data_IF_327757581144
#
_entry.id   IF_327757581144
#
_cell.length_a   1.000
_cell.length_b   1.000
_cell.length_c   1.000
_cell.angle_alpha   90.00
_cell.angle_beta   90.00
_cell.angle_gamma   90.00
#
_symmetry.space_group_name_H-M   'P 1'
#
loop_
_entity.id
_entity.type
_entity.pdbx_description
1 polymer ?
#
# COMPACT_ATOMS: atom_id res chain seq x y z
N UNK A 1 7.61 -20.76 15.23
CA UNK A 1 8.08 -19.74 14.34
C UNK A 1 6.67 -18.72 14.35
N UNK A 2 6.59 -17.31 14.41
CA UNK A 2 5.99 -16.54 14.21
C UNK A 2 5.91 -16.62 12.54
N UNK A 3 4.89 -16.62 11.94
CA UNK A 3 4.66 -15.83 10.63
C UNK A 3 4.47 -14.23 10.65
N UNK A 4 4.40 -13.70 9.49
CA UNK A 4 4.80 -12.23 8.63
C UNK A 4 3.53 -11.82 9.40
N UNK A 5 2.15 -12.65 9.07
CA UNK A 5 1.04 -11.56 9.28
C UNK A 5 1.24 -11.48 11.13
N UNK A 6 1.37 -12.72 11.50
CA UNK A 6 1.07 -12.78 13.30
C UNK A 6 1.92 -11.74 13.57
N UNK A 7 3.53 -11.18 13.25
CA UNK A 7 4.55 -10.19 13.42
C UNK A 7 3.60 -9.16 13.14
N UNK A 8 3.29 -8.93 12.28
CA UNK A 8 2.55 -7.26 11.94
C UNK A 8 1.45 -6.89 12.83
N UNK A 9 0.57 -8.10 13.29
CA UNK A 9 -0.76 -7.65 14.32
C UNK A 9 0.12 -7.28 15.72
N UNK A 10 1.26 -7.74 16.06
CA UNK A 10 1.68 -7.47 17.27
C UNK A 10 2.49 -6.39 17.32
N UNK A 11 3.17 -5.90 16.21
CA UNK A 11 3.96 -4.65 16.02
C UNK A 11 2.77 -3.60 15.68
N UNK A 12 1.25 -4.05 14.89
CA UNK A 12 0.30 -2.77 15.18
C UNK A 12 -0.31 -2.61 16.53
N UNK A 13 -0.11 -3.55 17.28
CA UNK A 13 -0.80 -3.21 18.48
C UNK A 13 0.20 -2.75 19.63
N UNK A 14 1.73 -3.05 19.18
CA UNK A 14 1.84 -2.46 20.62
C UNK A 14 1.80 -0.99 19.71
N UNK A 15 2.40 -0.29 18.70
CA UNK A 15 2.59 0.53 18.39
C UNK A 15 1.26 1.93 18.69
N UNK A 16 0.06 0.92 18.90
CA UNK A 16 -1.67 1.88 19.14
C UNK A 16 -2.46 1.92 17.65
N UNK A 17 -1.61 1.46 16.98
CA UNK A 17 -2.41 1.23 15.67
C UNK A 17 -3.40 0.33 15.33
N UNK A 18 -3.50 -0.47 15.94
CA UNK A 18 -4.47 -1.64 15.67
C UNK A 18 -5.49 -1.35 16.89
N UNK A 19 -6.59 -1.37 17.70
CA UNK A 19 -7.45 -0.66 18.77
C UNK A 19 -8.09 -2.04 18.71
N UNK A 20 -8.82 -3.14 19.81
CA UNK A 20 -10.33 -3.77 19.53
C UNK A 20 -10.78 -3.08 20.65
N UNK A 21 -12.10 -2.65 20.57
CA UNK A 21 -13.08 -2.67 20.85
C UNK A 21 -14.51 -1.89 20.19
N UNK A 22 -15.27 -1.40 20.29
CA UNK A 22 -16.17 -0.70 19.89
C UNK A 22 -16.23 0.71 19.12
N UNK A 23 -16.08 0.70 17.87
CA UNK A 23 -15.56 2.40 17.19
C UNK A 23 -16.82 2.23 15.93
N UNK A 24 -16.36 3.69 16.10
CA UNK A 24 -17.96 4.44 14.97
C UNK A 24 -17.22 4.79 13.74
N UNK A 25 -17.02 4.18 12.63
CA UNK A 25 -16.36 4.36 11.38
C UNK A 25 -16.84 5.87 10.85
N UNK A 26 -16.48 6.29 9.66
CA UNK A 26 -16.52 7.50 9.12
C UNK A 26 -18.03 7.35 8.26
N UNK A 27 -18.17 5.62 7.87
CA UNK A 27 -18.77 6.04 6.81
C UNK A 27 -20.16 5.46 7.89
N UNK A 28 -20.07 5.51 9.67
CA UNK A 28 -21.15 5.29 10.48
C UNK A 28 -21.32 4.09 11.33
N UNK A 29 -20.71 3.03 10.54
CA UNK A 29 -20.54 1.84 10.89
C UNK A 29 -19.95 1.31 12.54
N UNK A 30 -20.64 0.66 13.24
CA UNK A 30 -19.50 -0.39 14.14
C UNK A 30 -18.37 -1.37 13.87
N UNK A 31 -17.74 -0.89 14.23
CA UNK A 31 -16.45 -1.77 14.01
C UNK A 31 -16.05 -2.76 15.55
N UNK A 32 -15.40 -3.45 15.39
CA UNK A 32 -15.06 -4.39 16.54
C UNK A 32 -13.35 -4.17 16.82
N UNK A 33 -12.64 -3.06 15.58
CA UNK A 33 -11.44 -2.36 15.93
C UNK A 33 -11.39 -1.52 14.87
N UNK A 34 -10.11 -0.52 15.39
CA UNK A 34 -10.04 0.52 14.64
C UNK A 34 -8.41 0.12 14.40
N UNK A 35 -8.11 0.82 13.24
CA UNK A 35 -6.56 0.68 12.30
C UNK A 35 -6.83 1.95 11.90
N UNK A 36 -5.59 2.34 12.43
CA UNK A 36 -4.99 3.72 12.15
C UNK A 36 -3.03 3.91 11.31
N UNK A 37 -3.53 3.76 10.25
CA UNK A 37 -1.74 3.55 9.69
C UNK A 37 -1.31 5.25 9.64
N UNK A 38 -2.28 6.81 10.09
CA UNK A 38 -1.45 7.35 10.52
C UNK A 38 -0.42 7.57 11.71
N UNK A 39 -0.74 6.25 12.74
CA UNK A 39 0.22 6.43 13.95
C UNK A 39 1.48 5.37 13.45
N UNK A 40 1.57 4.86 12.05
CA UNK A 40 3.15 4.69 11.89
C UNK A 40 3.72 5.76 11.73
N UNK A 41 3.76 6.76 12.59
CA UNK A 41 4.41 8.08 12.43
C UNK A 41 6.34 8.07 12.65
N UNK A 42 6.72 7.51 13.10
CA UNK A 42 8.31 7.18 12.97
C UNK A 42 8.75 6.63 11.76
N UNK A 43 10.26 7.75 11.63
CA UNK A 43 11.13 6.52 10.65
C UNK A 43 10.97 4.92 10.66
N UNK A 44 11.50 4.42 12.17
CA UNK A 44 11.46 3.38 12.58
C UNK A 44 10.11 2.40 12.39
N UNK A 45 8.98 3.19 12.42
CA UNK A 45 7.78 2.25 12.27
C UNK A 45 7.33 2.35 10.79
N UNK A 46 7.39 3.07 10.03
CA UNK A 46 7.43 3.30 8.71
C UNK A 46 8.37 2.04 8.15
N UNK A 47 9.71 2.51 8.39
CA UNK A 47 10.86 1.40 8.40
C UNK A 47 9.97 -0.24 8.45
N UNK A 48 9.78 -0.42 9.44
CA UNK A 48 9.05 -1.62 9.83
C UNK A 48 7.79 -2.44 9.04
N UNK A 49 7.09 -1.43 8.90
CA UNK A 49 6.33 -1.05 7.97
C UNK A 49 6.30 -1.91 6.90
N UNK A 50 6.86 -0.76 5.92
CA UNK A 50 7.87 -1.28 4.93
C UNK A 50 8.10 -2.91 4.74
N UNK A 51 8.79 -3.11 5.93
CA UNK A 51 9.34 -4.50 5.54
C UNK A 51 8.45 -5.34 5.38
N UNK A 52 7.58 -5.60 5.90
CA UNK A 52 6.36 -6.43 6.46
C UNK A 52 5.47 -6.64 4.78
N UNK A 53 5.51 -5.71 4.25
CA UNK A 53 4.68 -5.38 2.98
C UNK A 53 6.03 -5.93 2.18
N UNK A 54 7.22 -5.81 2.20
CA UNK A 54 7.91 -6.13 1.35
C UNK A 54 8.53 -7.86 1.46
N UNK A 55 8.19 -7.98 2.30
CA UNK A 55 8.24 -9.47 2.97
C UNK A 55 7.02 -10.35 2.23
N UNK A 56 5.75 -9.99 2.37
CA UNK A 56 4.86 -10.26 2.13
C UNK A 56 4.39 -10.32 0.42
N UNK A 57 5.55 -9.50 -0.29
CA UNK A 57 5.25 -9.44 -1.62
C UNK A 57 6.10 -10.39 -2.76
N UNK A 58 7.57 -10.62 -1.81
CA UNK A 58 8.41 -11.56 -2.20
C UNK A 58 7.85 -13.21 -1.75
N UNK A 59 7.37 -13.27 -0.72
CA UNK A 59 6.38 -14.50 -0.40
C UNK A 59 5.62 -14.81 -1.14
N UNK A 60 4.74 -13.80 -1.94
CA UNK A 60 3.93 -14.16 -2.59
C UNK A 60 4.21 -14.55 -3.98
N UNK A 61 5.18 -13.55 -4.17
CA UNK A 61 5.90 -14.02 -5.93
C UNK A 61 6.68 -15.66 -5.49
N UNK A 62 7.09 -15.87 -4.82
CA UNK A 62 7.89 -16.71 -4.28
C UNK A 62 6.74 -17.57 -4.32
N UNK A 63 5.86 -18.11 -3.81
CA UNK A 63 4.24 -18.65 -4.50
C UNK A 63 3.67 -18.99 -5.34
N UNK A 64 4.29 -17.89 -6.38
CA UNK A 64 3.35 -17.83 -7.51
C UNK A 64 2.21 -17.39 -7.77
N UNK A 65 1.89 -17.15 -6.62
CA UNK A 65 0.17 -16.11 -6.36
C UNK A 65 0.43 -14.60 -6.81
N UNK A 66 1.39 -13.86 -6.97
CA UNK A 66 1.61 -12.35 -7.77
C UNK A 66 3.25 -12.47 -8.16
N UNK A 67 3.13 -11.55 -9.22
CA UNK A 67 4.25 -11.03 -9.95
C UNK A 67 4.08 -9.64 -10.34
N UNK A 68 5.13 -8.98 -10.41
CA UNK A 68 5.00 -7.27 -10.59
C UNK A 68 6.56 -6.90 -10.81
N UNK A 69 6.78 -5.73 -11.89
CA UNK A 69 7.56 -5.36 -12.22
C UNK A 69 7.96 -4.20 -11.37
N UNK A 70 7.32 -3.32 -11.16
CA UNK A 70 7.10 -2.18 -10.27
C UNK A 70 6.08 -1.96 -8.86
N UNK A 71 5.91 -0.97 -8.37
CA UNK A 71 5.04 -0.90 -7.45
C UNK A 71 4.24 0.45 -7.58
N UNK A 72 3.20 1.42 -7.35
CA UNK A 72 2.94 2.31 -7.12
C UNK A 72 1.31 2.50 -5.82
N UNK A 73 1.64 4.05 -5.42
CA UNK A 73 1.54 3.79 -4.33
C UNK A 73 0.21 5.38 -4.27
N UNK A 74 -0.43 4.89 -4.41
CA UNK A 74 -1.32 6.31 -4.61
C UNK A 74 -1.92 7.27 -3.74
N UNK A 75 -2.15 8.07 -4.32
CA UNK A 75 -1.98 9.88 -3.13
C UNK A 75 -3.35 9.42 -2.21
N UNK A 76 -3.31 9.64 -1.23
CA UNK A 76 -1.75 10.55 -0.32
C UNK A 76 -1.34 9.19 0.32
N UNK A 77 -1.84 8.87 1.36
CA UNK A 77 -1.44 7.69 2.05
C UNK A 77 -0.41 6.61 1.66
N UNK A 78 -0.96 6.25 0.55
CA UNK A 78 0.12 5.17 -0.53
C UNK A 78 0.84 5.74 -0.17
N UNK A 79 1.54 6.76 -0.87
CA UNK A 79 2.95 7.20 -1.13
C UNK A 79 3.82 6.85 -0.25
N UNK A 80 3.94 7.75 1.02
CA UNK A 80 5.24 7.15 2.14
C UNK A 80 5.30 5.32 2.41
N UNK A 81 4.10 5.01 2.59
CA UNK A 81 4.41 3.61 2.15
C UNK A 81 4.68 2.89 1.06
N UNK A 82 4.63 3.15 -0.03
CA UNK A 82 5.13 2.32 -1.01
C UNK A 82 6.96 3.10 -1.51
N UNK A 83 7.16 4.24 -0.72
CA UNK A 83 8.64 4.47 -0.93
C UNK A 83 9.28 3.40 0.32
N UNK A 84 8.53 3.29 1.47
CA UNK A 84 9.31 2.48 2.22
C UNK A 84 9.34 0.87 1.67
N UNK A 85 8.17 0.61 1.06
CA UNK A 85 8.17 -0.65 0.69
C UNK A 85 9.35 -0.68 -0.37
N UNK A 86 9.61 0.20 -1.03
CA UNK A 86 10.39 -0.04 -2.34
C UNK A 86 11.96 -0.09 -1.67
N UNK A 87 12.48 0.99 -0.89
CA UNK A 87 13.53 0.89 -0.46
C UNK A 87 13.99 -0.63 0.48
N UNK A 88 12.61 -1.17 0.92
CA UNK A 88 12.60 -2.18 1.44
C UNK A 88 12.92 -3.76 0.64
N UNK A 89 12.35 -3.50 -0.02
CA UNK A 89 12.29 -4.59 -1.35
C UNK A 89 14.23 -4.71 -1.58
N UNK A 90 14.40 -3.24 -1.88
CA UNK A 90 15.91 -3.07 -2.65
C UNK A 90 16.60 -3.58 -1.78
N UNK A 91 17.08 -3.34 -0.19
CA UNK A 91 17.64 -4.17 0.77
C UNK A 91 17.57 -5.68 0.48
N UNK A 92 16.28 -5.88 0.21
CA UNK A 92 16.29 -7.51 0.31
C UNK A 92 16.21 -8.30 -1.24
N UNK A 93 16.87 -7.46 -1.63
CA UNK A 93 18.06 -7.87 -3.54
C UNK A 93 16.63 -7.65 -4.34
N UNK A 94 15.93 -6.51 -4.34
CA UNK A 94 14.49 -7.24 -5.34
C UNK A 94 14.35 -5.43 -5.27
N UNK A 95 15.46 -4.60 -6.06
CA UNK A 95 15.52 -3.20 -6.68
C UNK A 95 14.48 -2.92 -7.95
N UNK A 96 12.92 -2.59 -7.63
CA UNK A 96 12.06 -1.80 -8.56
C UNK A 96 12.04 -0.79 -8.45
N UNK A 97 11.58 -0.06 -10.26
CA UNK A 97 10.60 1.12 -10.14
C UNK A 97 9.86 1.47 -9.44
N UNK A 98 9.33 2.49 -8.71
CA UNK A 98 7.60 2.68 -8.22
C UNK A 98 7.71 4.14 -8.55
N UNK A 99 6.16 4.52 -8.10
CA UNK A 99 5.96 5.55 -8.78
C UNK A 99 4.60 6.26 -7.93
N UNK A 100 4.04 7.27 -7.95
CA UNK A 100 2.44 7.64 -7.25
C UNK A 100 2.25 8.32 -7.99
N UNK A 101 0.73 8.78 -8.06
CA UNK A 101 -0.14 9.89 -8.68
C UNK A 101 -0.62 11.49 -7.91
N UNK A 102 -0.54 12.27 -8.12
CA UNK A 102 -1.13 13.78 -7.80
C UNK A 102 -2.35 13.58 -8.06
N UNK A 103 -3.29 13.86 -6.99
CA UNK A 103 -4.69 14.31 -7.19
C UNK A 103 -4.76 16.04 -7.92
N UNK A 104 -3.74 16.62 -8.04
CA UNK A 104 -3.77 17.62 -8.48
C UNK A 104 -4.06 17.82 -9.93
N UNK A 105 -4.83 18.07 -10.86
CA UNK A 105 -4.10 18.53 -12.84
C UNK A 105 -2.96 19.77 -12.74
N UNK A 106 -2.12 19.61 -13.30
CA UNK A 106 -1.09 20.56 -13.34
C UNK A 106 -1.67 20.95 -14.87
N UNK A 107 -1.72 22.62 -14.90
CA UNK A 107 -2.23 23.08 -15.90
C UNK A 107 -1.21 23.58 -17.49
N UNK A 108 -0.37 23.00 -17.24
CA UNK A 108 1.17 22.50 -18.28
C UNK A 108 1.03 21.21 -18.32
N UNK A 109 0.00 21.26 -19.94
CA UNK A 109 -0.36 19.65 -20.34
C UNK A 109 0.91 18.32 -20.40
N UNK A 110 1.74 18.87 -19.88
CA UNK A 110 3.01 17.52 -19.92
C UNK A 110 2.75 16.95 -18.05
N UNK A 111 2.10 17.31 -17.47
CA UNK A 111 1.84 17.45 -15.97
C UNK A 111 0.98 15.92 -15.92
N UNK A 112 1.69 14.75 -16.81
CA UNK A 112 0.62 13.68 -16.36
C UNK A 112 0.20 13.73 -14.79
N UNK A 113 -0.17 12.52 -13.93
CA UNK A 113 -0.85 12.59 -12.68
C UNK A 113 0.26 11.63 -12.85
N UNK A 114 1.13 11.01 -12.89
CA UNK A 114 2.20 10.13 -12.48
C UNK A 114 3.85 10.73 -12.12
N UNK A 115 4.59 10.84 -10.89
CA UNK A 115 5.95 10.92 -10.52
C UNK A 115 6.40 9.69 -10.33
N UNK A 116 7.62 9.87 -10.39
CA UNK A 116 8.72 9.04 -10.27
C UNK A 116 8.45 7.81 -11.87
N UNK A 117 8.65 6.71 -11.50
CA UNK A 117 9.00 5.46 -12.79
C UNK A 117 7.62 5.80 -13.67
N UNK A 118 7.93 5.84 -14.71
CA UNK A 118 7.00 5.53 -15.75
C UNK A 118 6.21 4.18 -15.63
N UNK A 119 5.18 3.99 -15.56
CA UNK A 119 3.88 2.75 -15.34
C UNK A 119 4.51 2.01 -16.17
N UNK A 120 4.76 0.95 -16.04
CA UNK A 120 5.22 0.09 -17.14
C UNK A 120 5.11 -1.85 -16.47
N UNK A 121 4.71 -2.70 -17.63
CA UNK A 121 4.64 -4.10 -17.16
C UNK A 121 3.32 -4.16 -16.27
N UNK A 122 3.84 -5.05 -15.32
CA UNK A 122 2.95 -5.60 -13.91
C UNK A 122 3.39 -4.85 -13.16
N UNK A 123 2.30 -3.98 -12.31
CA UNK A 123 2.03 -2.98 -10.94
C UNK A 123 1.77 -3.25 -10.02
N UNK A 124 2.18 -3.67 -9.24
CA UNK A 124 1.09 -3.78 -7.86
C UNK A 124 1.05 -2.51 -7.21
N UNK A 125 -0.03 -2.37 -6.77
CA UNK A 125 -0.77 -0.95 -5.96
C UNK A 125 -0.32 -1.38 -4.19
N UNK A 126 -0.04 -0.21 -3.46
CA UNK A 126 0.43 -0.58 -2.16
C UNK A 126 -0.38 0.47 -1.41
N UNK A 127 -1.45 0.19 -0.55
CA UNK A 127 -2.40 1.19 -0.46
C UNK A 127 -2.17 0.79 1.66
N UNK A 128 -2.58 1.60 2.40
CA UNK A 128 -2.80 1.18 3.82
C UNK A 128 -4.08 0.71 4.20
N UNK A 129 -5.07 0.72 3.66
CA UNK A 129 -6.35 -0.04 4.04
C UNK A 129 -7.85 0.54 2.60
N UNK A 130 -8.55 -0.60 2.55
CA UNK A 130 -9.62 -0.41 2.04
C UNK A 130 -10.74 -0.60 2.78
N UNK A 131 -11.28 0.50 2.38
CA UNK A 131 -12.67 0.29 3.35
C UNK A 131 -14.09 -0.19 1.76
N UNK A 132 -13.54 0.92 0.68
CA UNK A 132 -15.12 1.09 -0.25
C UNK A 132 -14.15 0.46 -1.90
N UNK A 133 -12.91 0.19 -1.89
CA UNK A 133 -12.31 0.03 -2.88
C UNK A 133 -11.84 1.62 -3.96
N UNK A 134 -12.58 2.44 -3.57
CA UNK A 134 -12.65 3.48 -4.55
C UNK A 134 -10.88 3.84 -4.93
N UNK A 135 -9.81 4.00 -4.26
CA UNK A 135 -8.56 4.10 -4.14
C UNK A 135 -8.30 3.16 -5.35
N UNK A 136 -8.54 1.87 -5.02
CA UNK A 136 -8.23 0.96 -6.06
C UNK A 136 -8.75 0.51 -7.25
N UNK A 137 -9.92 1.30 -7.39
CA UNK A 137 -10.65 1.41 -8.79
C UNK A 137 -9.91 2.75 -9.68
N UNK A 138 -9.00 3.89 -8.83
CA UNK A 138 -8.96 4.80 -9.44
C UNK A 138 -7.41 4.79 -9.82
N UNK A 139 -6.40 3.51 -9.24
CA UNK A 139 -5.15 3.50 -9.27
C UNK A 139 -5.31 2.37 -10.68
N UNK A 140 -6.52 1.24 -10.38
CA UNK A 140 -6.63 0.40 -11.64
C UNK A 140 -6.91 1.32 -12.84
N UNK A 141 -7.76 2.38 -13.19
CA UNK A 141 -7.50 2.97 -14.33
C UNK A 141 -6.57 4.05 -14.54
N UNK A 142 -6.05 4.41 -13.58
CA UNK A 142 -4.78 4.81 -13.88
C UNK A 142 -3.49 4.39 -14.58
N UNK A 143 -3.45 2.68 -13.98
CA UNK A 143 -2.12 1.87 -14.34
C UNK A 143 -2.78 1.79 -16.26
N UNK A 144 -4.08 1.22 -16.25
CA UNK A 144 -4.74 0.77 -17.56
C UNK A 144 -4.34 2.02 -18.79
N UNK A 145 -4.89 3.05 -17.87
CA UNK A 145 -4.71 4.86 -18.96
C UNK A 145 -3.06 4.94 -19.43
N UNK A 146 -2.18 4.51 -18.61
CA UNK A 146 -0.75 3.89 -18.87
C UNK A 146 0.02 3.47 -19.47
N UNK A 147 -1.39 2.40 -20.11
CA UNK A 147 -0.86 0.74 -20.76
C UNK A 147 -0.17 -0.11 -20.36
N UNK A 148 -0.26 -0.03 -18.58
CA UNK A 148 0.34 -1.02 -17.81
C UNK A 148 -0.45 -1.73 -17.18
N UNK A 149 0.01 -3.08 -16.50
CA UNK A 149 -1.37 -3.85 -15.99
C UNK A 149 -1.18 -3.95 -14.78
N UNK A 150 -2.42 -4.00 -14.15
CA UNK A 150 -2.48 -3.90 -12.57
C UNK A 150 -2.22 -5.45 -12.25
N UNK A 151 -1.24 -5.62 -11.02
CA UNK A 151 -1.05 -7.15 -11.12
C UNK A 151 -1.74 -7.58 -9.54
N UNK A 152 -1.84 -6.84 -8.97
CA UNK A 152 -2.15 -7.35 -7.79
C UNK A 152 -2.27 -5.75 -6.87
N UNK A 153 -3.07 -6.14 -5.54
CA UNK A 153 -3.24 -4.73 -4.12
C UNK A 153 -2.68 -5.64 -3.09
N UNK A 154 -2.13 -4.89 -2.58
CA UNK A 154 -1.54 -5.25 -0.90
C UNK A 154 -1.48 -3.66 -0.13
N UNK A 155 -2.37 -4.20 0.76
CA UNK A 155 -2.84 -3.70 2.10
C UNK A 155 -2.78 -3.88 3.41
N UNK A 156 -2.62 -3.37 4.42
CA UNK A 156 -2.65 -3.86 5.91
C UNK A 156 -4.34 -4.57 6.54
N UNK A 157 -5.36 -3.57 5.93
CA UNK A 157 -6.31 -4.18 6.41
C UNK A 157 -7.31 -4.37 5.02
N UNK A 158 -8.14 -4.55 5.32
CA UNK A 158 -9.38 -4.87 4.64
C UNK A 158 -10.42 -4.51 5.68
N UNK A 159 -11.27 -3.26 5.49
CA UNK A 159 -12.40 -3.24 6.34
C UNK A 159 -13.55 -3.89 5.90
N UNK A 160 -13.68 -4.46 4.61
CA UNK A 160 -15.15 -4.81 3.86
C UNK A 160 -16.28 -4.24 4.24
N UNK A 161 -16.13 -3.27 4.24
CA UNK A 161 -17.60 -2.19 3.91
C UNK A 161 -17.16 -1.62 2.80
N UNK A 162 -18.79 -1.80 2.86
CA UNK A 162 -19.44 -1.23 1.53
C UNK A 162 -20.36 -0.05 1.50
#
# INVERSE_FOLDING_TARGET
MQNTKQQFIEFALEADVLRFGEFKTKAGRLSPYFFNAGLFNTGARLDRLGAFYAETLLAARKAGRLDFDMIFGPAYKGIPLAASVAMNLSRMGCDVPWAFNRKEIKDHGEGGMIVGAPLKGRVVIIDDVISAGTSVRESVKIIEANNASPSGVLIAVDRMER
#
